data_IF_226810687332
#
_entry.id   IF_226810687332
#
_cell.length_a   1.000
_cell.length_b   1.000
_cell.length_c   1.000
_cell.angle_alpha   90.00
_cell.angle_beta   90.00
_cell.angle_gamma   90.00
#
_symmetry.space_group_name_H-M   'P 1'
#
loop_
_entity.id
_entity.type
_entity.pdbx_description
1 polymer ?
#
# COMPACT_ATOMS: atom_id res chain seq x y z
N UNK A 1 -30.62 -21.51 17.37
CA UNK A 1 -29.61 -21.12 17.06
C UNK A 1 -28.82 -22.29 17.13
N UNK A 2 -27.86 -23.18 15.56
CA UNK A 2 -27.35 -24.30 15.73
C UNK A 2 -25.85 -24.33 16.50
N UNK A 3 -25.81 -25.42 17.72
CA UNK A 3 -24.41 -25.16 18.51
C UNK A 3 -23.45 -25.06 17.65
N UNK A 4 -22.74 -25.27 16.45
CA UNK A 4 -21.60 -25.35 15.81
C UNK A 4 -21.64 -23.59 15.40
N UNK A 5 -22.59 -22.49 15.26
CA UNK A 5 -22.25 -21.56 15.16
C UNK A 5 -22.17 -20.63 16.12
N UNK A 6 -22.65 -20.77 17.17
CA UNK A 6 -22.58 -20.35 18.71
C UNK A 6 -21.29 -21.38 18.68
N UNK A 7 -20.62 -21.58 19.00
CA UNK A 7 -19.46 -22.12 19.03
C UNK A 7 -17.93 -21.35 18.49
N UNK A 8 -18.47 -21.18 17.40
CA UNK A 8 -17.37 -20.11 16.51
C UNK A 8 -17.68 -18.97 16.89
N UNK A 9 -18.61 -18.09 16.85
CA UNK A 9 -18.70 -17.06 17.44
C UNK A 9 -18.53 -16.57 19.05
N UNK A 10 -18.27 -18.02 19.57
CA UNK A 10 -17.63 -18.01 21.22
C UNK A 10 -15.82 -17.63 20.89
N UNK A 11 -15.42 -18.43 19.80
CA UNK A 11 -14.27 -18.38 19.36
C UNK A 11 -13.44 -16.72 18.67
N UNK A 12 -14.23 -16.42 17.94
CA UNK A 12 -14.32 -15.42 17.68
C UNK A 12 -14.29 -14.17 18.08
N UNK A 13 -14.71 -14.30 19.10
CA UNK A 13 -15.17 -12.89 20.57
C UNK A 13 -14.59 -13.06 21.33
N UNK A 14 -13.73 -14.29 21.28
CA UNK A 14 -12.67 -14.41 23.00
C UNK A 14 -11.75 -13.24 23.34
N UNK A 15 -12.25 -12.44 24.73
CA UNK A 15 -12.14 -11.20 25.23
C UNK A 15 -13.21 -10.58 24.98
N UNK A 16 -13.10 -9.15 25.94
CA UNK A 16 -13.90 -8.75 26.72
C UNK A 16 -14.70 -8.00 26.20
N UNK A 17 -15.64 -8.47 25.04
CA UNK A 17 -16.48 -8.11 24.08
C UNK A 17 -17.83 -8.57 24.51
N UNK A 18 -18.96 -8.00 24.33
CA UNK A 18 -20.17 -8.26 24.64
C UNK A 18 -20.98 -9.43 23.63
N UNK A 19 -21.49 -10.39 23.86
CA UNK A 19 -22.01 -11.42 23.27
C UNK A 19 -23.14 -10.86 22.48
N UNK A 20 -23.45 -11.25 21.55
CA UNK A 20 -24.87 -10.77 21.06
C UNK A 20 -25.85 -11.50 21.63
N UNK A 21 -27.48 -11.03 22.12
CA UNK A 21 -28.95 -11.54 23.08
C UNK A 21 -28.80 -13.22 22.73
N UNK A 22 -29.09 -13.08 21.19
CA UNK A 22 -29.05 -15.05 20.84
C UNK A 22 -28.19 -15.53 21.34
N UNK A 23 -27.12 -15.31 21.25
CA UNK A 23 -25.91 -16.35 21.69
C UNK A 23 -25.72 -16.76 23.58
N UNK A 24 -26.32 -15.76 23.73
CA UNK A 24 -26.50 -15.46 25.93
C UNK A 24 -27.67 -16.46 25.64
N UNK A 25 -28.83 -16.61 25.02
CA UNK A 25 -30.00 -17.14 25.35
C UNK A 25 -30.13 -18.59 24.69
N UNK A 26 -29.04 -18.80 23.52
CA UNK A 26 -28.61 -20.18 23.50
C UNK A 26 -27.66 -21.12 24.50
N UNK A 27 -26.83 -20.32 24.86
CA UNK A 27 -26.19 -20.66 25.77
C UNK A 27 -26.73 -20.92 27.42
N UNK A 28 -27.77 -20.30 27.82
CA UNK A 28 -28.55 -20.21 28.44
C UNK A 28 -29.24 -21.69 28.50
N UNK A 29 -30.30 -22.15 27.14
CA UNK A 29 -30.72 -23.62 27.44
C UNK A 29 -29.49 -24.69 26.77
N UNK A 30 -28.32 -24.29 26.09
CA UNK A 30 -27.73 -25.55 25.28
C UNK A 30 -26.50 -25.94 26.54
N UNK A 31 -26.34 -27.40 27.31
CA UNK A 31 -25.93 -28.06 28.27
C UNK A 31 -24.09 -27.89 27.63
N UNK A 32 -24.10 -28.32 26.19
CA UNK A 32 -23.15 -28.39 25.48
C UNK A 32 -21.90 -27.04 25.17
N UNK A 33 -22.85 -26.19 24.70
CA UNK A 33 -22.38 -24.45 24.81
C UNK A 33 -21.83 -23.85 26.09
N UNK A 34 -22.34 -24.28 26.59
CA UNK A 34 -22.31 -23.73 28.13
C UNK A 34 -20.98 -24.81 28.65
N UNK A 35 -20.78 -25.93 28.77
CA UNK A 35 -19.45 -26.50 29.51
C UNK A 35 -18.21 -25.96 28.06
N UNK A 36 -18.40 -25.34 26.81
CA UNK A 36 -17.46 -24.96 25.81
C UNK A 36 -17.16 -23.90 26.09
N UNK A 37 -17.89 -22.31 26.90
CA UNK A 37 -18.03 -21.28 27.28
C UNK A 37 -16.92 -21.56 29.30
N UNK A 38 -17.07 -22.48 29.50
CA UNK A 38 -16.44 -22.55 30.35
C UNK A 38 -15.06 -22.86 30.09
N UNK A 39 -14.84 -23.57 29.27
CA UNK A 39 -14.03 -24.44 28.87
C UNK A 39 -13.01 -22.86 28.15
N UNK A 40 -13.32 -22.32 27.42
CA UNK A 40 -13.17 -21.23 26.95
C UNK A 40 -12.59 -19.79 27.85
N UNK A 41 -13.06 -19.88 28.93
CA UNK A 41 -12.83 -18.32 29.67
C UNK A 41 -11.86 -19.51 31.07
N UNK A 42 -11.66 -20.79 31.19
CA UNK A 42 -10.50 -21.45 31.86
C UNK A 42 -9.04 -21.43 31.05
N UNK A 43 -9.27 -21.31 30.14
CA UNK A 43 -8.30 -20.86 28.89
C UNK A 43 -7.86 -19.58 28.74
N UNK A 44 -8.63 -18.89 29.06
CA UNK A 44 -8.74 -17.38 28.89
C UNK A 44 -7.44 -16.70 30.52
N UNK A 45 -8.34 -17.25 31.46
CA UNK A 45 -7.83 -17.53 32.37
C UNK A 45 -6.55 -17.55 32.40
N UNK A 46 -6.16 -19.28 32.34
CA UNK A 46 -5.11 -19.85 32.08
C UNK A 46 -3.42 -18.63 31.63
N UNK A 47 -3.94 -18.69 30.62
CA UNK A 47 -3.05 -17.42 29.66
C UNK A 47 -2.61 -16.48 30.32
N UNK A 48 -3.62 -15.93 31.09
CA UNK A 48 -3.26 -14.20 32.52
C UNK A 48 -2.34 -15.19 33.09
N UNK A 49 -2.11 -15.71 33.67
CA UNK A 49 -1.38 -16.54 34.69
C UNK A 49 0.02 -17.30 34.25
N UNK A 50 0.30 -17.25 32.51
CA UNK A 50 1.10 -18.09 31.67
C UNK A 50 2.72 -17.16 32.45
N UNK A 51 3.46 -17.32 33.10
CA UNK A 51 4.71 -16.99 33.52
C UNK A 51 5.27 -16.09 32.50
N UNK A 52 5.14 -14.93 32.27
CA UNK A 52 5.92 -14.02 31.74
C UNK A 52 7.68 -14.31 31.71
N UNK A 53 7.88 -14.10 30.99
CA UNK A 53 9.60 -14.66 31.44
C UNK A 53 10.18 -13.66 31.76
N UNK A 54 10.85 -13.65 32.55
CA UNK A 54 11.63 -12.21 33.61
C UNK A 54 12.79 -11.46 32.49
N UNK A 55 11.51 -10.53 31.92
CA UNK A 55 11.94 -9.33 31.46
C UNK A 55 13.04 -8.28 31.85
N UNK A 56 12.78 -8.06 33.32
CA UNK A 56 13.60 -7.15 34.58
C UNK A 56 15.21 -6.73 33.69
N UNK A 57 15.83 -7.37 33.30
CA UNK A 57 17.08 -6.78 32.43
C UNK A 57 17.08 -6.47 31.30
N UNK A 58 16.09 -6.52 29.80
CA UNK A 58 15.72 -6.19 28.78
C UNK A 58 15.12 -5.11 29.13
N UNK A 59 13.96 -5.00 30.24
CA UNK A 59 13.57 -3.70 31.30
C UNK A 59 14.35 -2.50 31.15
N UNK A 60 15.26 -3.06 32.51
CA UNK A 60 16.47 -2.51 32.62
C UNK A 60 17.79 -1.91 31.72
N UNK A 61 17.71 -2.55 30.67
CA UNK A 61 18.76 -2.21 29.50
C UNK A 61 18.19 -1.48 28.66
N UNK A 62 16.63 -1.51 28.39
CA UNK A 62 15.97 -0.70 27.62
C UNK A 62 15.98 0.66 28.65
N UNK A 63 15.49 1.12 29.42
CA UNK A 63 15.16 2.14 30.27
C UNK A 63 16.69 2.77 30.56
N UNK A 64 17.61 1.97 30.71
CA UNK A 64 19.21 2.57 30.54
C UNK A 64 19.35 3.40 29.47
N UNK A 65 19.28 2.70 28.31
CA UNK A 65 19.54 2.98 27.15
C UNK A 65 18.64 4.58 26.84
N UNK A 66 17.36 4.28 27.48
CA UNK A 66 16.25 5.62 27.29
C UNK A 66 16.92 6.97 27.77
N UNK A 67 17.20 6.77 29.21
CA UNK A 67 17.92 7.58 30.19
C UNK A 67 19.39 7.94 29.99
N UNK A 68 19.97 6.97 29.10
CA UNK A 68 21.38 6.94 28.78
C UNK A 68 21.28 7.98 27.75
N UNK A 69 20.35 7.91 26.75
CA UNK A 69 20.39 8.73 25.96
C UNK A 69 19.98 10.12 26.33
N UNK A 70 20.85 11.34 26.50
CA UNK A 70 20.32 12.45 26.90
C UNK A 70 19.08 12.72 26.25
N UNK A 71 18.32 13.24 27.30
CA UNK A 71 16.70 13.93 26.97
C UNK A 71 17.14 15.18 25.77
N UNK A 72 18.15 14.71 24.66
CA UNK A 72 17.68 15.99 23.80
C UNK A 72 16.34 16.57 23.91
N UNK A 73 16.10 17.31 24.84
CA UNK A 73 14.68 18.07 24.45
C UNK A 73 14.14 17.95 23.15
N UNK A 74 13.16 17.39 22.84
CA UNK A 74 12.84 17.13 20.85
C UNK A 74 12.31 18.56 20.72
N UNK A 75 13.57 19.25 20.54
CA UNK A 75 13.97 20.62 19.99
C UNK A 75 12.06 20.25 19.04
N UNK A 76 11.16 20.87 19.17
CA UNK A 76 9.73 20.92 18.54
C UNK A 76 9.80 20.11 17.78
N UNK A 77 9.19 19.00 17.44
CA UNK A 77 8.87 17.77 16.22
C UNK A 77 8.43 19.00 14.92
N UNK A 78 8.70 20.72 15.33
CA UNK A 78 8.25 21.38 14.10
C UNK A 78 9.66 21.88 13.93
N UNK A 79 10.57 21.73 14.16
CA UNK A 79 12.45 22.17 13.66
C UNK A 79 12.19 20.93 12.80
N UNK A 80 11.98 21.44 11.39
CA UNK A 80 12.44 21.34 10.68
C UNK A 80 13.35 19.66 10.16
N UNK A 81 12.94 18.66 10.17
CA UNK A 81 13.99 17.56 9.35
C UNK A 81 13.73 17.91 8.31
N UNK A 82 15.36 18.41 7.42
CA UNK A 82 15.75 18.96 6.30
C UNK A 82 15.22 17.56 5.03
N UNK A 83 13.91 16.95 5.64
CA UNK A 83 13.24 16.27 4.72
C UNK A 83 12.37 16.49 3.61
N UNK A 84 13.13 16.40 2.59
CA UNK A 84 12.40 16.39 1.59
C UNK A 84 11.14 16.65 1.13
N UNK A 85 10.39 17.74 0.94
CA UNK A 85 8.77 17.79 0.71
C UNK A 85 8.05 16.67 0.84
N UNK A 86 8.54 15.55 -0.26
CA UNK A 86 8.25 14.39 -0.07
C UNK A 86 7.27 13.22 0.63
N UNK A 87 8.42 13.35 1.77
CA UNK A 87 8.39 11.97 2.87
C UNK A 87 6.65 12.42 3.49
N UNK A 88 6.72 14.11 3.35
CA UNK A 88 5.41 14.02 4.07
C UNK A 88 4.21 13.78 2.96
N UNK A 89 4.42 14.02 2.10
CA UNK A 89 3.21 13.06 0.75
C UNK A 89 3.41 11.90 1.15
N UNK A 90 4.44 11.06 1.07
CA UNK A 90 4.35 9.38 1.38
C UNK A 90 3.56 8.78 2.55
N UNK A 91 3.66 9.71 3.90
CA UNK A 91 2.89 9.25 5.11
C UNK A 91 1.42 9.24 5.08
N UNK A 92 1.38 11.00 4.18
CA UNK A 92 0.09 11.39 3.69
C UNK A 92 -1.02 10.43 2.90
N UNK A 93 -0.23 9.57 1.54
CA UNK A 93 -0.83 8.87 1.24
C UNK A 93 -1.42 7.31 1.81
N UNK A 94 -0.55 6.69 2.76
CA UNK A 94 -1.07 5.62 3.12
C UNK A 94 -2.52 5.97 3.93
N UNK A 95 -2.07 6.84 5.22
CA UNK A 95 -3.47 7.06 5.72
C UNK A 95 -4.58 7.65 4.90
N UNK A 96 -4.57 8.45 3.95
CA UNK A 96 -5.55 8.70 3.12
C UNK A 96 -6.11 7.41 2.39
N UNK A 97 -5.42 6.51 1.75
CA UNK A 97 -5.93 5.20 1.25
C UNK A 97 -6.49 4.37 1.95
N UNK A 98 -6.79 4.11 3.33
CA UNK A 98 -7.29 3.63 4.77
C UNK A 98 -8.27 4.59 4.91
N UNK A 99 -8.64 5.55 4.83
CA UNK A 99 -9.59 6.86 5.74
C UNK A 99 -10.20 6.57 4.24
N UNK A 100 -9.93 6.15 2.92
CA UNK A 100 -11.01 6.49 1.61
C UNK A 100 -11.72 5.04 1.62
N UNK A 101 -10.61 4.34 2.01
CA UNK A 101 -11.31 3.00 1.54
C UNK A 101 -12.37 2.67 2.77
N UNK A 102 -12.13 3.10 4.05
CA UNK A 102 -13.23 3.47 5.02
C UNK A 102 -14.53 4.42 4.83
N UNK A 103 -14.34 5.28 4.22
CA UNK A 103 -15.46 6.04 3.41
C UNK A 103 -16.25 6.23 2.07
N UNK A 104 -15.84 5.16 1.69
CA UNK A 104 -16.35 4.40 0.16
C UNK A 104 -17.49 4.00 -0.10
N UNK A 105 -17.87 3.27 1.50
CA UNK A 105 -18.65 2.76 1.42
C UNK A 105 -18.77 0.84 0.90
N UNK A 106 -17.67 0.99 0.74
CA UNK A 106 -17.42 -0.44 0.43
C UNK A 106 -17.64 -1.68 1.63
N UNK A 107 -17.29 -1.26 2.90
CA UNK A 107 -17.54 -2.18 3.37
C UNK A 107 -19.23 -1.97 4.23
N UNK A 108 -19.78 -0.98 3.44
CA UNK A 108 -21.62 -0.86 4.25
C UNK A 108 -22.29 -1.84 3.42
N UNK A 109 -21.99 -2.63 2.44
CA UNK A 109 -23.24 -3.42 1.35
C UNK A 109 -23.50 -4.78 2.50
N UNK A 110 -24.33 -4.10 2.76
CA UNK A 110 -25.57 -5.32 3.59
C UNK A 110 -26.21 -6.61 2.33
N UNK A 111 -25.01 -7.77 2.65
CA UNK A 111 -25.21 -8.78 1.81
C UNK A 111 -26.15 -9.57 2.80
N UNK A 112 -27.30 -10.37 2.37
CA UNK A 112 -27.91 -11.46 3.01
C UNK A 112 -26.34 -12.49 3.53
N UNK A 113 -26.65 -13.38 4.43
CA UNK A 113 -25.09 -14.11 5.01
C UNK A 113 -25.63 -15.16 4.21
N UNK A 114 -25.04 -15.07 3.01
CA UNK A 114 -24.92 -15.99 1.98
C UNK A 114 -23.31 -16.65 2.68
N UNK A 115 -23.17 -18.39 2.73
CA UNK A 115 -21.79 -18.61 3.61
C UNK A 115 -21.09 -18.36 2.89
N UNK A 116 -20.14 -17.38 3.68
CA UNK A 116 -18.86 -16.82 3.70
C UNK A 116 -17.57 -17.98 3.78
N UNK A 117 -17.47 -18.78 2.75
CA UNK A 117 -16.14 -19.29 2.87
C UNK A 117 -14.80 -18.35 3.23
N UNK A 118 -14.15 -19.05 4.38
CA UNK A 118 -12.86 -18.24 4.77
C UNK A 118 -12.57 -17.21 3.73
N UNK A 119 -12.78 -15.72 4.14
CA UNK A 119 -11.99 -14.89 3.09
C UNK A 119 -10.75 -14.83 2.41
N UNK A 120 -10.83 -14.98 1.08
CA UNK A 120 -9.46 -15.20 0.33
C UNK A 120 -9.00 -13.74 0.41
N UNK A 121 -7.73 -13.84 1.06
CA UNK A 121 -6.70 -12.60 1.15
C UNK A 121 -7.06 -12.04 -0.35
N UNK A 122 -7.18 -10.43 -0.30
CA UNK A 122 -7.34 -9.51 -1.52
C UNK A 122 -5.82 -9.70 -2.06
N UNK A 123 -5.40 -10.17 -3.31
CA UNK A 123 -4.25 -10.31 -3.98
C UNK A 123 -3.84 -8.88 -4.34
N UNK A 124 -4.22 -7.63 -4.49
CA UNK A 124 -3.92 -6.35 -4.48
C UNK A 124 -3.54 -5.75 -3.16
N UNK A 125 -4.21 -6.28 -2.36
CA UNK A 125 -4.23 -5.60 -0.56
C UNK A 125 -2.55 -5.91 -0.19
N UNK A 126 -2.23 -7.87 -0.49
CA UNK A 126 -0.54 -8.18 -0.57
C UNK A 126 0.12 -7.76 -1.44
N UNK A 127 -0.10 -7.21 -3.03
CA UNK A 127 0.81 -6.90 -3.38
C UNK A 127 1.53 -5.22 -2.66
N UNK A 128 0.20 -4.36 -2.44
CA UNK A 128 0.43 -3.36 -1.54
C UNK A 128 1.45 -3.30 -0.68
N UNK A 129 1.20 -4.22 0.30
CA UNK A 129 1.52 -3.99 1.73
C UNK A 129 3.10 -4.88 1.30
N UNK A 130 3.52 -5.74 0.63
CA UNK A 130 4.93 -6.17 0.04
C UNK A 130 5.48 -5.13 -0.17
N UNK A 131 5.46 -4.31 -1.43
CA UNK A 131 5.69 -2.90 -1.66
C UNK A 131 5.83 -1.95 -0.63
N UNK A 132 4.89 -1.69 0.18
CA UNK A 132 5.32 -1.05 1.03
C UNK A 132 6.53 -1.18 2.23
N UNK A 133 6.55 -2.80 2.44
CA UNK A 133 7.47 -3.13 3.06
C UNK A 133 8.77 -2.88 2.27
N UNK A 134 8.53 -3.34 1.16
CA UNK A 134 10.04 -3.00 -0.19
C UNK A 134 10.93 -1.31 0.30
N UNK A 135 9.87 -0.74 -0.18
CA UNK A 135 9.69 0.91 0.09
C UNK A 135 10.40 1.21 1.49
N UNK A 136 9.71 0.44 2.70
CA UNK A 136 10.52 1.26 4.33
C UNK A 136 12.14 0.27 4.03
N UNK A 137 12.36 -0.56 3.50
CA UNK A 137 14.05 -0.92 3.34
C UNK A 137 14.39 -1.11 2.24
N UNK A 138 13.81 0.33 1.30
CA UNK A 138 14.84 0.33 0.17
C UNK A 138 15.62 1.04 0.47
N UNK A 139 17.18 1.34 0.23
CA UNK A 139 18.33 2.01 0.79
C UNK A 139 18.88 3.02 -0.65
N UNK A 140 18.72 2.41 -1.64
CA UNK A 140 18.87 3.77 -2.67
C UNK A 140 17.50 4.19 -3.24
N UNK A 141 17.53 5.23 -3.75
CA UNK A 141 16.77 6.04 -5.00
C UNK A 141 16.18 5.59 -6.22
N UNK A 142 17.23 4.69 -6.16
CA UNK A 142 16.85 3.87 -8.06
C UNK A 142 16.07 2.57 -7.32
N UNK A 143 16.43 1.81 -6.07
CA UNK A 143 15.71 0.84 -5.63
C UNK A 143 14.14 1.13 -5.63
N UNK A 144 13.87 2.34 -4.76
CA UNK A 144 12.52 3.21 -4.34
C UNK A 144 11.95 3.59 -5.64
N UNK A 145 12.10 3.46 -7.02
CA UNK A 145 11.78 3.99 -7.79
C UNK A 145 11.65 3.01 -8.66
N UNK A 146 12.30 1.80 -8.74
CA UNK A 146 11.90 0.59 -9.28
C UNK A 146 10.41 0.09 -8.41
N UNK A 147 10.80 -0.19 -7.17
CA UNK A 147 9.70 -0.25 -6.11
C UNK A 147 8.30 0.41 -6.22
N UNK A 148 8.40 1.70 -6.83
CA UNK A 148 7.29 2.70 -6.83
C UNK A 148 6.23 1.81 -8.38
N UNK A 149 7.66 2.14 -9.60
CA UNK A 149 7.09 1.40 -10.67
C UNK A 149 6.33 -0.19 -10.66
N UNK A 150 7.21 -0.89 -10.12
CA UNK A 150 6.35 -1.80 -9.79
C UNK A 150 4.72 -1.88 -9.33
N UNK A 151 4.82 -0.89 -8.43
CA UNK A 151 3.57 -0.77 -7.43
C UNK A 151 2.43 -0.02 -8.37
N UNK A 152 2.85 1.03 -9.43
CA UNK A 152 1.76 1.31 -10.09
C UNK A 152 1.45 0.39 -11.59
N UNK A 153 2.20 -0.56 -11.49
CA UNK A 153 2.22 -1.83 -12.84
C UNK A 153 0.72 -2.52 -11.90
N UNK A 154 1.26 -2.92 -10.53
CA UNK A 154 -0.08 -3.53 -9.94
C UNK A 154 -1.45 -2.88 -10.10
N UNK A 155 -1.42 -2.03 -9.80
CA UNK A 155 -2.46 -0.94 -9.57
C UNK A 155 -2.89 -0.61 -11.22
N UNK A 156 -2.29 -0.58 -12.12
CA UNK A 156 -2.75 -0.68 -13.47
C UNK A 156 -3.62 -1.76 -13.78
N UNK A 157 -2.94 -2.72 -13.36
CA UNK A 157 -3.34 -4.09 -13.66
C UNK A 157 -4.62 -4.54 -12.84
N UNK A 158 -5.03 -4.02 -11.59
CA UNK A 158 -6.15 -4.76 -10.94
C UNK A 158 -6.87 -3.81 -11.49
N UNK A 159 -6.89 -2.33 -12.20
CA UNK A 159 -7.78 -1.29 -12.71
C UNK A 159 -8.70 -2.01 -14.06
N UNK A 160 -7.49 -2.86 -14.89
CA UNK A 160 -7.63 -3.57 -15.97
C UNK A 160 -8.74 -4.82 -15.64
N UNK A 161 -7.84 -5.39 -14.70
CA UNK A 161 -9.09 -6.50 -14.03
C UNK A 161 -10.58 -5.67 -13.68
N UNK A 162 -10.43 -5.12 -12.85
CA UNK A 162 -12.17 -4.61 -12.36
C UNK A 162 -13.09 -3.88 -13.70
N UNK A 163 -12.44 -2.89 -14.21
CA UNK A 163 -12.80 -2.18 -15.49
C UNK A 163 -14.36 -2.58 -15.96
N UNK A 164 -14.51 -4.33 -16.00
CA UNK A 164 -15.79 -4.36 -16.35
C UNK A 164 -16.98 -4.84 -15.58
N UNK A 165 -16.40 -5.04 -14.21
CA UNK A 165 -17.27 -5.46 -13.05
C UNK A 165 -17.14 -4.95 -11.96
N UNK A 166 -16.49 -3.48 -11.72
CA UNK A 166 -16.32 -2.79 -10.46
C UNK A 166 -17.40 -1.46 -10.84
N UNK A 167 -17.33 -0.93 -9.91
CA UNK A 167 -18.38 0.66 -10.30
C UNK A 167 -17.13 1.57 -10.38
N UNK A 168 -18.05 2.74 -10.98
CA UNK A 168 -17.22 3.76 -11.61
C UNK A 168 -16.32 4.45 -10.33
N UNK A 169 -17.03 4.55 -9.13
CA UNK A 169 -15.99 4.90 -7.87
C UNK A 169 -14.74 4.52 -7.46
N UNK A 170 -14.74 2.77 -7.64
CA UNK A 170 -13.87 2.14 -7.15
C UNK A 170 -12.36 2.13 -8.29
N UNK A 171 -12.67 2.38 -9.36
CA UNK A 171 -11.96 2.67 -11.14
C UNK A 171 -11.43 4.13 -10.60
N UNK A 172 -12.22 5.19 -10.50
CA UNK A 172 -11.81 6.22 -9.83
C UNK A 172 -10.74 6.69 -8.59
N UNK A 173 -11.19 5.49 -7.91
CA UNK A 173 -10.09 5.32 -6.33
C UNK A 173 -9.15 4.84 -7.06
N UNK A 174 -8.36 3.51 -7.71
CA UNK A 174 -7.53 2.87 -8.18
C UNK A 174 -6.48 4.10 -8.91
N UNK A 175 -7.37 4.80 -10.28
CA UNK A 175 -6.60 5.32 -11.04
C UNK A 175 -6.35 6.88 -10.55
N UNK A 176 -6.57 7.28 -8.75
CA UNK A 176 -6.15 8.54 -8.47
C UNK A 176 -4.81 7.64 -7.71
N UNK A 177 -5.21 6.38 -6.96
CA UNK A 177 -3.62 5.70 -6.24
C UNK A 177 -2.79 5.50 -7.25
N UNK A 178 -2.74 5.23 -8.88
CA UNK A 178 -2.00 5.38 -9.81
C UNK A 178 -1.32 6.55 -9.85
N UNK A 179 -1.91 7.53 -10.17
CA UNK A 179 -1.75 8.98 -10.55
C UNK A 179 -1.18 9.69 -9.02
N UNK A 180 -1.46 9.54 -8.47
CA UNK A 180 -0.03 9.74 -6.78
C UNK A 180 1.09 8.58 -7.09
N UNK A 181 0.78 7.82 -7.27
CA UNK A 181 2.44 6.93 -7.27
C UNK A 181 3.00 7.10 -8.09
N UNK A 182 2.93 7.75 -9.44
CA UNK A 182 3.31 7.97 -10.62
C UNK A 182 4.06 9.73 -10.34
N UNK A 183 3.11 10.58 -10.14
CA UNK A 183 3.10 12.23 -10.18
C UNK A 183 3.51 12.00 -8.68
N UNK A 184 3.33 11.81 -7.81
CA UNK A 184 4.08 11.94 -6.64
C UNK A 184 5.01 10.95 -5.98
N UNK A 185 5.51 10.09 -6.77
CA UNK A 185 6.64 8.98 -6.08
C UNK A 185 7.60 9.28 -7.25
N UNK A 186 7.17 8.48 -8.81
CA UNK A 186 8.34 8.25 -9.19
C UNK A 186 8.77 9.74 -10.31
N UNK A 187 7.89 10.55 -10.22
CA UNK A 187 8.30 12.27 -11.16
C UNK A 187 9.05 12.54 -10.46
N UNK A 188 8.78 13.08 -8.95
CA UNK A 188 9.29 13.29 -8.25
C UNK A 188 11.29 13.04 -7.42
N UNK A 189 10.95 11.36 -7.36
CA UNK A 189 12.11 10.77 -7.06
C UNK A 189 13.47 10.75 -8.13
N UNK A 190 12.69 11.24 -9.27
CA UNK A 190 13.23 10.57 -10.47
C UNK A 190 14.67 11.85 -10.29
N UNK A 191 14.95 13.05 -9.77
CA UNK A 191 15.77 13.69 -9.67
C UNK A 191 16.94 13.52 -8.27
N UNK A 192 16.42 12.35 -7.42
CA UNK A 192 17.53 11.81 -6.27
C UNK A 192 18.16 10.59 -7.05
N UNK A 193 17.81 9.99 -8.24
CA UNK A 193 18.96 8.96 -8.77
C UNK A 193 20.08 9.85 -9.04
N UNK A 194 21.63 9.28 -8.91
CA UNK A 194 22.52 9.75 -9.67
C UNK A 194 22.97 9.72 -10.63
N UNK A 195 23.73 11.10 -11.09
CA UNK A 195 23.63 11.31 -12.72
C UNK A 195 23.81 10.26 -13.53
N UNK A 196 25.16 9.31 -13.13
CA UNK A 196 25.68 8.47 -13.97
C UNK A 196 24.22 7.18 -14.33
N UNK A 197 23.61 6.67 -13.80
CA UNK A 197 22.36 6.10 -13.37
C UNK A 197 21.20 6.35 -13.98
N UNK A 198 20.65 7.93 -13.68
CA UNK A 198 19.90 8.66 -14.30
C UNK A 198 19.47 8.27 -15.72
N UNK A 199 20.34 8.03 -16.90
CA UNK A 199 19.69 8.19 -18.51
C UNK A 199 18.84 6.86 -18.62
N UNK A 200 20.10 6.04 -18.27
CA UNK A 200 19.07 4.29 -18.07
C UNK A 200 18.30 3.91 -18.00
N UNK A 201 17.84 4.44 -16.09
CA UNK A 201 16.54 4.04 -15.75
C UNK A 201 15.23 4.66 -16.30
N UNK A 202 15.77 6.00 -15.90
CA UNK A 202 14.72 6.81 -16.38
C UNK A 202 14.17 6.68 -17.56
N UNK A 203 14.92 6.33 -18.81
CA UNK A 203 14.17 5.47 -20.04
C UNK A 203 13.42 4.20 -19.88
N UNK A 204 14.26 3.54 -18.98
CA UNK A 204 13.30 2.23 -18.87
C UNK A 204 12.50 2.21 -18.27
N UNK A 205 11.54 3.00 -17.33
CA UNK A 205 10.74 3.66 -16.90
C UNK A 205 9.71 4.21 -17.79
N UNK A 206 10.18 4.97 -18.58
CA UNK A 206 9.39 5.72 -19.58
C UNK A 206 9.04 4.74 -19.98
N UNK A 207 9.78 4.02 -20.59
CA UNK A 207 9.07 2.91 -21.90
C UNK A 207 8.00 2.15 -21.22
N UNK A 208 8.00 1.68 -19.86
CA UNK A 208 6.94 1.17 -19.26
C UNK A 208 5.34 1.70 -19.19
N UNK A 209 5.80 2.94 -18.83
CA UNK A 209 4.71 4.12 -18.89
C UNK A 209 3.89 4.84 -19.64
N UNK A 210 4.85 4.31 -21.18
CA UNK A 210 4.21 4.78 -22.58
C UNK A 210 3.15 3.54 -23.40
N UNK A 211 4.14 2.17 -22.50
CA UNK A 211 3.27 0.63 -22.57
C UNK A 211 1.55 1.11 -22.05
N UNK A 212 1.93 1.55 -20.76
CA UNK A 212 0.85 1.16 -20.14
C UNK A 212 -0.49 2.46 -20.66
N UNK A 213 0.01 3.65 -21.26
CA UNK A 213 -0.41 4.33 -21.78
C UNK A 213 -1.69 4.25 -23.30
N UNK A 214 -0.93 3.32 -23.67
CA UNK A 214 -1.26 2.66 -24.72
C UNK A 214 -2.17 1.70 -24.62
N UNK A 215 -1.55 1.00 -23.46
CA UNK A 215 -2.90 -0.29 -23.79
C UNK A 215 -4.16 0.28 -22.39
N UNK A 216 -4.01 1.40 -21.46
CA UNK A 216 -5.16 1.91 -20.83
C UNK A 216 -5.88 2.34 -22.05
N UNK A 217 -5.24 3.73 -23.07
CA UNK A 217 -6.21 4.42 -24.33
C UNK A 217 -6.95 2.67 -25.32
N UNK A 218 -6.19 1.74 -25.39
CA UNK A 218 -7.16 0.62 -26.35
C UNK A 218 -8.53 -0.10 -25.40
N UNK A 219 -8.20 -0.27 -24.09
CA UNK A 219 -9.38 -0.79 -23.13
C UNK A 219 -10.35 0.31 -23.39
N UNK A 220 -10.52 1.62 -23.57
CA UNK A 220 -11.89 1.95 -23.38
C UNK A 220 -12.51 1.94 -24.46
N UNK A 221 -12.43 1.87 -25.43
CA UNK A 221 -12.99 0.41 -26.48
C UNK A 221 -13.90 -0.74 -26.38
N UNK A 222 -13.43 -1.61 -25.19
CA UNK A 222 -13.54 -2.65 -24.83
C UNK A 222 -14.38 -2.67 -23.27
N UNK A 223 -14.50 -1.00 -22.51
CA UNK A 223 -15.13 -1.62 -21.37
C UNK A 223 -16.36 -0.74 -21.14
N UNK A 224 -17.17 -1.00 -20.13
CA UNK A 224 -18.35 0.20 -20.06
C UNK A 224 -18.10 1.39 -20.14
N UNK A 225 -18.82 2.23 -20.69
CA UNK A 225 -18.65 3.52 -20.54
C UNK A 225 -18.20 4.73 -19.08
N UNK A 226 -18.98 3.88 -18.22
CA UNK A 226 -18.51 3.88 -16.58
C UNK A 226 -17.02 3.70 -16.41
N UNK A 227 -16.26 2.82 -16.94
CA UNK A 227 -15.06 2.41 -16.51
C UNK A 227 -13.93 3.74 -17.54
N UNK A 228 -14.75 3.97 -18.51
CA UNK A 228 -13.60 4.83 -19.94
C UNK A 228 -13.05 6.16 -18.73
N UNK A 229 -13.53 6.82 -17.90
CA UNK A 229 -12.85 8.25 -17.14
C UNK A 229 -11.98 7.84 -16.79
N UNK A 230 -11.92 7.06 -15.85
CA UNK A 230 -10.30 6.29 -14.89
C UNK A 230 -9.40 6.33 -15.70
N UNK A 231 -9.92 4.86 -16.71
CA UNK A 231 -8.92 4.43 -17.59
C UNK A 231 -7.86 5.37 -18.94
N UNK A 232 -8.98 6.67 -18.89
CA UNK A 232 -8.86 7.82 -19.45
C UNK A 232 -7.79 8.50 -18.35
N UNK A 233 -7.87 8.68 -17.19
CA UNK A 233 -6.49 9.24 -15.93
C UNK A 233 -5.04 8.19 -16.35
N UNK A 234 -5.55 7.36 -15.95
CA UNK A 234 -4.15 6.57 -16.45
C UNK A 234 -3.83 6.80 -17.56
N UNK A 235 -4.01 6.69 -18.45
CA UNK A 235 -3.26 6.91 -20.00
C UNK A 235 -2.60 7.93 -20.14
N UNK A 236 -3.69 9.10 -19.49
CA UNK A 236 -3.05 10.41 -19.52
C UNK A 236 -1.75 10.94 -18.29
N UNK A 237 -1.93 9.99 -16.87
CA UNK A 237 -0.73 10.46 -16.32
C UNK A 237 0.14 9.53 -16.49
N UNK A 238 0.29 8.32 -17.15
CA UNK A 238 1.43 7.68 -17.55
C UNK A 238 2.25 8.13 -18.72
N UNK A 239 1.04 8.78 -19.87
CA UNK A 239 2.09 9.24 -21.07
C UNK A 239 2.63 10.77 -20.29
N UNK A 240 2.42 11.64 -19.80
CA UNK A 240 2.52 12.73 -19.25
C UNK A 240 4.03 12.38 -18.28
N UNK A 241 4.08 11.57 -17.89
CA UNK A 241 5.31 11.29 -17.09
C UNK A 241 6.53 10.54 -17.98
N UNK A 242 6.11 9.58 -18.88
CA UNK A 242 6.84 9.24 -19.72
C UNK A 242 7.77 10.69 -20.45
N UNK A 243 7.09 11.63 -21.12
CA UNK A 243 7.29 12.55 -21.61
C UNK A 243 8.57 13.31 -20.50
N UNK A 244 8.15 13.77 -19.35
CA UNK A 244 8.60 14.33 -18.42
C UNK A 244 9.89 13.50 -18.16
N UNK A 245 10.34 11.93 -18.14
CA UNK A 245 11.60 11.26 -17.59
C UNK A 245 12.35 11.23 -18.65
N UNK A 246 11.64 11.38 -19.65
CA UNK A 246 12.58 11.08 -21.42
C UNK A 246 13.28 12.76 -21.40
N UNK A 247 12.55 13.63 -21.15
CA UNK A 247 12.87 15.13 -21.19
C UNK A 247 14.14 14.99 -20.30
N UNK A 248 13.73 15.06 -19.14
CA UNK A 248 15.25 14.50 -17.50
C UNK A 248 16.17 13.54 -18.10
N UNK A 249 15.67 12.69 -19.19
CA UNK A 249 16.87 11.91 -19.54
C UNK A 249 17.67 12.48 -20.43
N UNK A 250 17.09 13.23 -21.18
CA UNK A 250 18.08 13.82 -22.32
C UNK A 250 18.60 14.76 -21.88
N UNK A 251 18.22 15.68 -20.71
CA UNK A 251 19.02 16.71 -20.47
C UNK A 251 20.38 16.69 -19.91
N UNK A 252 20.24 15.08 -19.10
CA UNK A 252 21.27 14.49 -18.37
C UNK A 252 22.66 14.17 -19.28
N UNK A 253 22.18 13.88 -20.48
CA UNK A 253 22.97 13.17 -21.78
C UNK A 253 24.07 14.45 -21.97
N UNK A 254 23.14 15.32 -22.38
CA UNK A 254 23.76 16.74 -23.08
C UNK A 254 24.94 17.50 -21.65
N UNK A 255 24.42 16.87 -20.36
CA UNK A 255 25.43 17.45 -19.44
C UNK A 255 26.87 16.77 -19.66
N UNK A 256 26.72 15.37 -19.40
CA UNK A 256 27.69 14.42 -19.18
C UNK A 256 29.08 14.80 -20.81
N UNK A 257 28.17 15.07 -21.96
CA UNK A 257 28.66 15.25 -23.12
C UNK A 257 29.24 16.74 -23.45
N UNK A 258 29.46 17.48 -22.64
CA UNK A 258 29.36 19.36 -23.23
C UNK A 258 30.35 19.55 -24.35
N UNK A 259 31.23 18.46 -24.78
CA UNK A 259 31.93 18.68 -26.31
C UNK A 259 31.82 17.58 -27.12
N UNK A 260 30.99 17.22 -27.33
CA UNK A 260 31.28 15.79 -28.24
C UNK A 260 31.75 16.29 -29.73
N UNK A 261 33.25 16.36 -29.01
CA UNK A 261 34.38 16.45 -30.45
C UNK A 261 33.41 15.49 -31.47
N UNK A 262 33.23 16.37 -32.64
CA UNK A 262 32.80 15.53 -33.60
C UNK A 262 34.21 15.10 -34.18
N UNK A 263 34.57 13.62 -34.15
CA UNK A 263 35.15 13.43 -35.01
C UNK A 263 34.51 12.95 -36.82
N UNK A 264 34.68 14.03 -36.89
CA UNK A 264 34.69 14.20 -38.54
C UNK A 264 35.12 12.92 -38.93
N UNK A 265 35.10 11.74 -39.69
CA UNK A 265 36.22 11.12 -40.54
C UNK A 265 36.33 11.37 -41.26
N UNK A 266 37.86 11.96 -41.57
CA UNK A 266 38.79 12.30 -42.37
C UNK A 266 38.83 11.86 -43.08
N UNK A 267 38.27 12.56 -44.01
CA UNK A 267 37.83 12.10 -45.62
C UNK A 267 39.18 11.37 -46.27
N UNK A 268 39.59 10.17 -46.64
CA UNK A 268 40.38 9.62 -48.01
C UNK A 268 39.14 9.74 -48.83
#
# INVERSE_FOLDING_TARGET
MKCRHVQKTLIATSGRRKLSPEVHAHIAECPRCRRWQTRLNELDYAVTILPVPNSSQAKAAFQQKLLADPATPSRRWHERIPGKPWQKIAVAAAASVVIVLLWSGVLKREHAPERIAAPQADPLLASVLQRHSELATAQTSAQRIRTLTALSEDLDSETRSLARVAGSEDLAALAGLYEDVVKKGIVVQSDEIPADDRPTLLIEIADRLFRTSQTAELMIQDVPPSAADPLRQIARTARDANNLLRAKARTEVAIQDPNPVRHLPAGG
#
